data_IF_004007811078
#
_entry.id   IF_004007811078
#
_cell.length_a   1.000
_cell.length_b   1.000
_cell.length_c   1.000
_cell.angle_alpha   90.00
_cell.angle_beta   90.00
_cell.angle_gamma   90.00
#
_symmetry.space_group_name_H-M   'P 1'
#
loop_
_entity.id
_entity.type
_entity.pdbx_description
1 polymer ?
#
# COMPACT_ATOMS: atom_id res chain seq x y z
N UNK A 1 -36.45 25.20 -28.11
CA UNK A 1 -35.51 25.59 -27.24
C UNK A 1 -35.95 23.71 -26.26
N UNK A 2 -35.18 23.28 -26.37
CA UNK A 2 -35.35 21.75 -25.42
C UNK A 2 -34.15 22.43 -24.29
N UNK A 3 -34.99 22.47 -22.98
CA UNK A 3 -34.53 22.76 -21.84
C UNK A 3 -33.69 21.66 -21.12
N UNK A 4 -31.91 21.50 -21.69
CA UNK A 4 -31.35 20.30 -21.34
C UNK A 4 -31.38 20.27 -19.73
N UNK A 5 -32.17 20.17 -19.08
CA UNK A 5 -32.23 19.66 -17.15
C UNK A 5 -30.73 18.64 -16.88
N UNK A 6 -29.63 19.68 -17.31
CA UNK A 6 -28.10 19.08 -16.74
C UNK A 6 -28.19 18.59 -15.30
N UNK A 7 -29.54 17.48 -15.10
CA UNK A 7 -28.87 16.84 -13.34
C UNK A 7 -27.63 16.59 -13.84
N UNK A 8 -27.27 17.14 -12.47
CA UNK A 8 -25.53 17.26 -11.70
C UNK A 8 -25.71 16.10 -11.12
N UNK A 9 -25.54 14.90 -11.84
CA UNK A 9 -25.26 13.38 -11.11
C UNK A 9 -23.90 13.96 -11.03
N UNK A 10 -23.54 13.96 -9.44
CA UNK A 10 -22.31 14.33 -9.32
C UNK A 10 -21.38 13.58 -9.39
N UNK A 11 -19.83 14.20 -9.96
CA UNK A 11 -18.70 13.31 -9.90
C UNK A 11 -18.60 12.50 -9.52
N UNK A 12 -18.89 11.25 -9.55
CA UNK A 12 -18.94 10.29 -8.58
C UNK A 12 -16.90 9.97 -8.61
N UNK A 13 -16.38 10.13 -9.42
CA UNK A 13 -14.88 10.03 -9.87
C UNK A 13 -14.50 10.70 -8.73
N UNK A 14 -14.59 11.81 -8.44
CA UNK A 14 -13.96 12.09 -6.75
C UNK A 14 -13.98 11.37 -5.56
N UNK A 15 -15.02 10.53 -5.61
CA UNK A 15 -15.45 9.46 -4.05
C UNK A 15 -14.37 8.33 -4.48
N UNK A 16 -13.97 7.93 -5.40
CA UNK A 16 -13.13 6.46 -5.73
C UNK A 16 -11.54 7.34 -5.27
N UNK A 17 -11.38 8.68 -5.94
CA UNK A 17 -10.18 9.06 -5.48
C UNK A 17 -9.78 9.47 -4.51
N UNK A 18 -10.88 10.33 -3.63
CA UNK A 18 -10.28 10.23 -2.17
C UNK A 18 -10.41 8.86 -1.37
N UNK A 19 -11.47 8.03 -1.38
CA UNK A 19 -11.21 6.54 -0.79
C UNK A 19 -9.68 6.35 -0.98
N UNK A 20 -8.90 6.19 -2.64
CA UNK A 20 -7.61 5.78 -2.29
C UNK A 20 -6.54 6.67 -2.03
N UNK A 21 -6.83 7.97 -1.98
CA UNK A 21 -5.72 8.78 -1.29
C UNK A 21 -6.11 8.48 0.24
N UNK A 22 -7.24 8.42 1.15
CA UNK A 22 -7.54 8.28 2.43
C UNK A 22 -6.92 6.79 2.83
N UNK A 23 -6.56 5.83 2.02
CA UNK A 23 -6.54 4.15 2.34
C UNK A 23 -4.77 4.39 2.26
N UNK A 24 -4.65 5.17 1.12
CA UNK A 24 -2.80 5.45 1.13
C UNK A 24 -2.29 6.17 2.41
N UNK A 25 -3.06 7.51 2.93
CA UNK A 25 -2.76 8.16 3.82
C UNK A 25 -2.94 7.01 5.14
N UNK A 26 -3.99 6.52 5.35
CA UNK A 26 -4.26 5.44 6.74
C UNK A 26 -2.97 4.43 6.51
N UNK A 27 -2.55 3.83 5.70
CA UNK A 27 -1.45 2.77 5.58
C UNK A 27 -0.46 3.70 5.82
N UNK A 28 -0.24 4.63 5.66
CA UNK A 28 0.88 5.31 5.59
C UNK A 28 1.51 5.64 7.19
N UNK A 29 -0.13 5.70 7.31
CA UNK A 29 -0.33 6.57 9.42
C UNK A 29 -0.12 5.24 9.80
N UNK A 30 -0.87 4.39 9.72
CA UNK A 30 -0.54 2.83 10.30
C UNK A 30 0.89 2.48 10.28
N UNK A 31 1.36 2.66 9.21
CA UNK A 31 3.11 2.00 9.20
C UNK A 31 3.91 3.19 9.88
N UNK A 32 3.64 4.35 9.81
CA UNK A 32 4.15 5.28 10.82
C UNK A 32 4.43 5.13 12.41
N UNK A 33 2.59 4.77 12.82
CA UNK A 33 2.09 4.07 14.15
C UNK A 33 2.97 3.08 14.36
N UNK A 34 3.15 1.82 13.62
CA UNK A 34 3.55 0.74 13.37
C UNK A 34 5.35 0.83 13.78
N UNK A 35 5.73 2.15 13.21
CA UNK A 35 7.22 2.67 13.15
C UNK A 35 7.46 2.75 14.74
N UNK A 36 6.79 3.62 15.48
CA UNK A 36 7.32 3.82 16.62
C UNK A 36 6.31 2.66 18.05
N UNK A 37 5.60 1.46 17.34
CA UNK A 37 5.55 0.53 18.34
C UNK A 37 5.97 -0.62 18.67
N UNK A 38 6.79 -0.59 19.58
CA UNK A 38 7.55 -1.81 20.34
C UNK A 38 6.03 -2.92 20.63
N UNK A 39 5.69 -3.77 20.09
CA UNK A 39 5.01 -4.50 20.33
C UNK A 39 4.89 -5.77 20.55
N UNK A 40 5.07 -6.52 21.82
CA UNK A 40 5.12 -7.42 22.61
C UNK A 40 3.66 -8.37 22.85
N UNK A 41 3.39 -9.25 22.35
CA UNK A 41 2.39 -10.24 22.40
C UNK A 41 2.57 -11.56 23.25
N UNK A 42 2.43 -12.05 24.45
CA UNK A 42 2.37 -13.49 24.91
C UNK A 42 1.21 -13.97 25.02
N UNK A 43 1.42 -14.99 24.37
CA UNK A 43 0.31 -16.37 23.61
C UNK A 43 1.02 -17.40 24.75
N UNK A 44 0.17 -17.89 25.96
CA UNK A 44 0.82 -19.41 26.33
C UNK A 44 2.07 -18.97 26.92
N UNK A 45 2.91 -20.39 26.73
CA UNK A 45 4.13 -20.53 26.81
C UNK A 45 5.05 -20.30 25.91
N UNK A 46 4.48 -19.11 24.84
CA UNK A 46 5.30 -18.72 23.50
C UNK A 46 4.99 -17.22 24.06
N UNK A 47 6.38 -16.20 23.84
CA UNK A 47 6.29 -14.98 23.81
C UNK A 47 6.91 -14.51 22.36
N UNK A 48 5.99 -13.60 22.05
CA UNK A 48 6.35 -13.25 20.28
C UNK A 48 6.98 -11.43 21.32
N UNK A 49 7.95 -11.07 20.68
CA UNK A 49 8.19 -9.90 19.90
C UNK A 49 8.73 -9.08 18.93
N UNK A 50 8.17 -7.73 18.41
CA UNK A 50 8.51 -7.28 17.30
C UNK A 50 9.17 -6.31 17.60
N UNK A 51 10.29 -6.13 17.15
CA UNK A 51 11.31 -4.79 17.16
C UNK A 51 11.47 -4.46 15.74
N UNK A 52 11.41 -2.74 15.50
CA UNK A 52 11.80 -2.50 14.83
C UNK A 52 13.18 -1.35 15.26
N UNK A 53 13.95 -1.32 14.73
CA UNK A 53 15.58 -0.75 14.49
C UNK A 53 16.53 -1.04 13.58
N UNK A 54 16.95 0.44 13.05
CA UNK A 54 17.98 0.36 11.99
C UNK A 54 17.11 0.26 10.64
N UNK A 55 16.09 -0.02 10.47
CA UNK A 55 15.89 -0.15 8.97
C UNK A 55 15.00 -1.89 8.84
N UNK A 56 14.86 -2.62 9.89
CA UNK A 56 14.89 -4.05 9.94
C UNK A 56 13.73 -4.29 10.61
N UNK A 57 13.20 -4.95 10.14
CA UNK A 57 11.52 -5.64 11.40
C UNK A 57 12.31 -6.86 11.57
N UNK A 58 12.37 -6.97 13.23
CA UNK A 58 13.02 -8.66 13.57
C UNK A 58 11.61 -9.09 14.32
N UNK A 59 11.36 -10.29 13.92
CA UNK A 59 10.38 -10.61 14.32
C UNK A 59 10.97 -11.99 15.54
N UNK A 60 10.64 -12.46 16.67
CA UNK A 60 11.58 -13.32 17.20
C UNK A 60 10.62 -13.78 18.03
N UNK A 61 10.25 -15.49 18.30
CA UNK A 61 8.94 -16.76 18.72
C UNK A 61 10.40 -16.91 19.82
N UNK A 62 10.04 -16.29 21.30
CA UNK A 62 11.13 -17.26 22.52
C UNK A 62 9.89 -18.63 22.93
N UNK A 63 10.16 -19.99 23.28
CA UNK A 63 9.72 -20.62 24.22
C UNK A 63 9.79 -20.33 25.44
N UNK A 64 9.30 -19.85 26.44
CA UNK A 64 9.50 -19.84 27.89
C UNK A 64 9.89 -21.05 28.63
N UNK A 65 10.82 -21.95 29.03
CA UNK A 65 11.00 -22.81 30.16
C UNK A 65 9.51 -22.66 31.09
N UNK A 66 9.40 -23.88 31.81
CA UNK A 66 7.85 -23.51 32.54
C UNK A 66 8.50 -23.17 34.06
N UNK A 67 9.98 -23.11 34.24
CA UNK A 67 10.25 -22.65 35.40
C UNK A 67 11.62 -21.64 35.86
N UNK A 68 11.31 -20.75 34.73
CA UNK A 68 12.13 -19.71 34.72
C UNK A 68 11.52 -18.53 35.08
N UNK A 69 11.68 -17.79 36.18
CA UNK A 69 11.64 -16.27 36.58
C UNK A 69 12.60 -15.33 36.20
N UNK A 70 12.21 -14.73 34.99
CA UNK A 70 12.17 -13.56 34.55
C UNK A 70 13.77 -13.06 34.25
N UNK A 71 14.74 -14.32 33.71
CA UNK A 71 15.99 -13.00 32.63
C UNK A 71 15.19 -12.37 31.65
N UNK A 72 14.75 -11.00 31.59
CA UNK A 72 14.44 -10.04 30.84
C UNK A 72 15.68 -9.14 29.96
N UNK A 73 16.61 -10.00 31.05
CA UNK A 73 17.96 -9.34 30.01
C UNK A 73 18.00 -9.52 28.26
N UNK A 74 17.36 -9.15 27.67
CA UNK A 74 17.62 -9.65 26.14
C UNK A 74 18.51 -8.90 25.78
N UNK A 75 20.00 -9.37 25.64
CA UNK A 75 21.06 -8.90 24.62
C UNK A 75 20.30 -8.71 23.41
N UNK A 76 19.55 -7.78 23.03
CA UNK A 76 19.64 -7.12 22.11
C UNK A 76 21.22 -7.14 21.29
N UNK A 77 21.89 -7.76 21.12
CA UNK A 77 23.45 -7.53 20.25
C UNK A 77 22.70 -6.56 19.12
N UNK A 78 23.14 -4.99 19.61
CA UNK A 78 23.17 -4.30 18.35
C UNK A 78 23.91 -4.31 17.19
N UNK A 79 23.67 -4.69 16.15
CA UNK A 79 24.98 -4.75 15.43
C UNK A 79 25.07 -3.49 15.26
N UNK A 80 26.71 -3.07 15.74
CA UNK A 80 27.39 -1.95 16.15
C UNK A 80 27.46 -0.91 14.51
N UNK A 81 26.91 -1.34 13.90
CA UNK A 81 27.13 -0.71 12.25
C UNK A 81 25.77 -0.30 12.19
N UNK A 82 25.52 1.01 11.80
CA UNK A 82 23.96 1.57 11.82
C UNK A 82 23.95 1.79 9.96
N UNK A 83 25.31 1.67 9.51
CA UNK A 83 25.37 1.52 7.83
C UNK A 83 25.47 -0.14 7.34
N UNK A 84 25.37 -1.43 7.83
CA UNK A 84 24.74 -2.66 7.00
C UNK A 84 23.69 -2.53 6.90
N UNK A 85 23.20 -1.80 6.02
CA UNK A 85 21.43 -1.94 5.46
C UNK A 85 21.99 -3.10 4.93
N UNK A 86 21.47 -4.28 5.48
CA UNK A 86 21.32 -5.29 5.28
C UNK A 86 19.99 -5.52 4.05
N UNK A 87 20.11 -5.83 2.71
CA UNK A 87 19.83 -6.04 1.25
C UNK A 87 18.64 -7.19 1.68
N UNK A 88 19.13 -8.26 2.06
CA UNK A 88 18.45 -9.20 1.79
C UNK A 88 17.85 -9.65 3.53
N UNK A 89 16.58 -10.47 3.18
CA UNK A 89 16.07 -11.25 4.38
C UNK A 89 16.69 -12.00 4.85
N UNK A 90 17.22 -12.16 6.48
CA UNK A 90 17.71 -12.78 6.98
C UNK A 90 17.02 -13.56 7.91
N UNK A 91 17.10 -15.00 8.06
CA UNK A 91 16.64 -15.76 9.32
C UNK A 91 17.73 -16.44 10.15
N UNK A 92 17.66 -15.64 11.23
CA UNK A 92 18.36 -16.33 12.34
C UNK A 92 18.05 -17.49 13.14
N UNK A 93 18.86 -18.56 13.81
CA UNK A 93 18.63 -19.53 14.29
C UNK A 93 19.34 -19.06 15.95
N UNK A 94 18.50 -18.37 17.04
CA UNK A 94 19.36 -18.24 18.16
C UNK A 94 18.63 -19.52 19.45
N UNK A 95 19.73 -20.72 19.47
CA UNK A 95 18.71 -21.98 20.14
C UNK A 95 17.25 -21.80 20.32
N UNK A 96 16.30 -21.78 21.11
CA UNK A 96 14.83 -21.81 20.75
C UNK A 96 14.19 -20.59 20.05
N UNK A 97 14.67 -19.75 19.81
CA UNK A 97 14.26 -18.35 19.38
C UNK A 97 14.63 -18.33 17.58
N UNK A 98 13.21 -18.24 17.20
CA UNK A 98 14.08 -17.83 15.53
C UNK A 98 13.70 -16.27 14.98
N UNK A 99 15.03 -15.74 14.72
CA UNK A 99 14.94 -14.24 14.39
C UNK A 99 14.28 -14.52 12.90
N UNK A 100 13.51 -13.31 12.09
CA UNK A 100 13.41 -13.31 10.92
C UNK A 100 13.62 -11.77 10.93
N UNK A 101 14.18 -11.51 9.95
CA UNK A 101 15.11 -9.75 9.63
C UNK A 101 14.44 -9.47 8.39
N UNK A 102 13.55 -8.82 7.98
CA UNK A 102 12.93 -7.93 6.78
C UNK A 102 13.32 -6.43 6.66
N UNK A 103 13.95 -6.38 5.56
CA UNK A 103 14.54 -4.78 5.30
C UNK A 103 12.67 -4.04 5.22
N UNK A 104 12.81 -2.77 5.54
CA UNK A 104 12.10 -1.97 5.17
C UNK A 104 11.48 -2.20 4.01
N UNK A 105 12.71 -1.93 2.72
CA UNK A 105 12.11 -2.18 1.27
C UNK A 105 11.31 -2.70 1.01
N UNK A 106 11.30 -4.10 1.53
CA UNK A 106 10.20 -5.11 1.14
C UNK A 106 9.02 -4.81 1.39
N UNK A 107 8.29 -4.32 2.60
CA UNK A 107 7.25 -3.86 2.80
C UNK A 107 6.45 -2.56 2.06
N UNK A 108 7.91 -1.80 1.85
CA UNK A 108 7.22 -0.33 0.94
C UNK A 108 7.24 -0.76 -0.31
N UNK A 109 8.11 -0.80 -1.17
CA UNK A 109 7.49 -1.78 -2.32
C UNK A 109 6.76 -2.59 -2.50
N UNK A 110 5.73 -3.72 -1.65
CA UNK A 110 4.69 -4.05 -1.46
C UNK A 110 3.98 -3.12 -1.82
N UNK A 111 3.31 -1.94 -0.86
CA UNK A 111 2.53 -1.08 -0.96
C UNK A 111 2.78 0.01 -1.91
N UNK A 112 4.09 0.30 -2.51
CA UNK A 112 4.22 1.24 -4.20
C UNK A 112 3.68 0.20 -5.01
N UNK A 113 3.68 -0.96 -5.50
CA UNK A 113 3.22 -1.67 -5.91
C UNK A 113 1.53 -1.61 -6.56
N UNK A 114 0.95 -2.10 -5.36
CA UNK A 114 -0.52 -2.05 -4.73
C UNK A 114 -1.06 -0.54 -5.53
N UNK A 115 -0.48 0.69 -4.93
CA UNK A 115 -1.05 1.77 -5.11
C UNK A 115 -0.67 2.26 -6.63
N UNK A 116 0.54 1.81 -6.92
CA UNK A 116 0.94 1.78 -9.06
C UNK A 116 -0.38 0.93 -9.44
N UNK A 117 -0.76 -0.29 -8.87
CA UNK A 117 -1.83 -1.16 -9.35
C UNK A 117 -3.43 -0.62 -10.06
N UNK A 118 -3.15 0.20 -8.44
CA UNK A 118 -5.00 1.14 -8.41
C UNK A 118 -4.57 2.37 -9.40
N UNK A 119 -3.73 3.09 -9.21
CA UNK A 119 -3.45 3.89 -10.24
C UNK A 119 -3.69 3.91 -11.68
N UNK A 120 -3.13 2.47 -12.02
CA UNK A 120 -3.34 2.30 -13.66
C UNK A 120 -4.77 1.97 -14.52
N UNK A 121 -5.54 1.11 -12.99
CA UNK A 121 -6.56 0.55 -13.50
C UNK A 121 -7.93 2.29 -12.67
N UNK A 122 -7.08 3.18 -12.53
CA UNK A 122 -8.02 4.36 -12.76
C UNK A 122 -8.19 5.03 -13.07
N UNK A 123 -6.30 5.22 -14.04
CA UNK A 123 -6.31 5.86 -15.61
C UNK A 123 -6.55 5.46 -16.49
N UNK A 124 -6.80 3.53 -16.28
CA UNK A 124 -7.12 3.24 -17.69
C UNK A 124 -8.54 3.29 -17.84
N UNK A 125 -9.53 3.27 -16.71
CA UNK A 125 -10.89 3.65 -16.95
C UNK A 125 -11.49 5.41 -17.88
N UNK A 126 -10.59 6.02 -17.49
CA UNK A 126 -10.69 7.36 -17.99
C UNK A 126 -10.27 7.79 -19.58
N UNK A 127 -9.39 6.68 -20.02
CA UNK A 127 -9.38 6.32 -21.42
C UNK A 127 -10.98 6.45 -22.39
N UNK A 128 -11.26 4.92 -21.61
CA UNK A 128 -12.59 4.85 -22.68
C UNK A 128 -13.98 6.12 -22.18
N UNK A 129 -13.78 6.47 -21.09
CA UNK A 129 -15.05 7.34 -20.39
C UNK A 129 -14.95 9.35 -21.49
N UNK A 130 -16.05 9.51 -21.89
CA UNK A 130 -16.19 10.96 -22.26
C UNK A 130 -15.87 11.77 -21.73
N UNK A 131 -15.06 13.00 -21.94
CA UNK A 131 -13.91 13.80 -21.61
C UNK A 131 -15.64 14.98 -21.12
N UNK A 132 -16.68 15.32 -21.61
CA UNK A 132 -17.58 15.66 -21.46
C UNK A 132 -18.85 15.71 -20.82
N UNK A 133 -19.15 14.08 -20.75
CA UNK A 133 -19.97 13.55 -19.81
C UNK A 133 -20.02 12.28 -19.06
N UNK A 134 -18.86 11.84 -19.15
CA UNK A 134 -18.47 10.49 -18.66
C UNK A 134 -18.80 9.39 -18.75
N UNK A 135 -19.45 9.20 -19.88
CA UNK A 135 -20.05 7.98 -20.43
C UNK A 135 -19.36 7.19 -20.79
N UNK A 136 -19.06 5.76 -20.46
CA UNK A 136 -18.40 4.67 -21.10
C UNK A 136 -18.61 4.50 -22.18
N UNK A 137 -17.83 4.80 -23.25
CA UNK A 137 -17.40 4.72 -24.54
C UNK A 137 -16.40 2.91 -24.93
N UNK A 138 -16.82 2.09 -23.92
CA UNK A 138 -16.44 0.69 -24.23
C UNK A 138 -17.20 0.03 -25.42
N UNK A 139 -17.00 -0.52 -26.25
CA UNK A 139 -17.90 -1.20 -26.90
C UNK A 139 -17.83 -0.05 -28.62
N UNK A 140 -18.21 1.52 -28.35
CA UNK A 140 -18.15 2.42 -29.55
C UNK A 140 -16.94 2.14 -30.44
N UNK A 141 -17.37 2.24 -31.59
CA UNK A 141 -16.23 2.23 -32.78
C UNK A 141 -15.86 3.49 -32.58
N UNK A 142 -14.31 3.56 -32.55
CA UNK A 142 -13.33 4.79 -32.54
C UNK A 142 -13.76 5.84 -33.38
N UNK A 143 -14.06 6.90 -32.91
CA UNK A 143 -14.29 8.45 -33.54
C UNK A 143 -16.09 8.12 -33.48
N UNK A 144 -16.75 6.97 -32.86
CA UNK A 144 -18.28 7.42 -32.87
C UNK A 144 -18.31 9.05 -31.93
N UNK A 145 -19.70 9.41 -32.12
CA UNK A 145 -20.32 10.54 -31.03
C UNK A 145 -20.45 9.77 -29.80
N UNK A 146 -20.88 10.71 -28.65
CA UNK A 146 -21.32 10.35 -27.24
C UNK A 146 -22.73 9.91 -27.37
N UNK A 147 -23.33 9.25 -27.24
CA UNK A 147 -24.70 8.66 -27.40
C UNK A 147 -25.50 10.07 -26.49
N UNK A 148 -24.96 10.39 -25.18
CA UNK A 148 -25.30 10.96 -24.41
C UNK A 148 -25.48 12.56 -24.69
N UNK A 149 -24.44 12.93 -25.30
CA UNK A 149 -24.32 14.39 -25.45
C UNK A 149 -23.17 14.65 -26.64
N UNK A 150 -23.49 14.18 -27.49
CA UNK A 150 -23.38 14.18 -29.13
C UNK A 150 -21.67 14.49 -29.15
N UNK A 151 -21.33 14.82 -28.04
CA UNK A 151 -19.56 15.28 -28.25
C UNK A 151 -18.75 14.42 -29.38
N UNK A 152 -18.00 14.59 -30.06
CA UNK A 152 -17.18 14.14 -31.26
C UNK A 152 -16.06 13.35 -30.08
N UNK A 153 -15.35 12.25 -30.31
CA UNK A 153 -14.04 12.26 -29.98
C UNK A 153 -13.23 12.80 -30.21
N UNK A 154 -12.61 13.55 -29.43
CA UNK A 154 -11.18 13.98 -29.40
C UNK A 154 -10.40 12.93 -29.70
N UNK A 155 -9.79 12.77 -31.23
CA UNK A 155 -8.69 12.28 -31.10
C UNK A 155 -7.60 12.80 -30.83
N UNK A 156 -7.21 12.23 -30.21
CA UNK A 156 -6.18 12.74 -29.34
C UNK A 156 -4.95 13.35 -30.75
N UNK A 157 -4.76 14.53 -30.50
CA UNK A 157 -3.62 15.05 -31.53
C UNK A 157 -2.34 14.06 -31.50
N UNK A 158 -2.32 13.34 -32.51
CA UNK A 158 -1.27 13.00 -32.74
C UNK A 158 -0.10 13.73 -32.82
N UNK A 159 0.53 14.12 -31.69
CA UNK A 159 1.92 15.36 -31.56
C UNK A 159 2.88 14.50 -32.15
N UNK A 160 2.88 14.22 -33.57
CA UNK A 160 4.38 13.73 -34.08
C UNK A 160 4.80 15.27 -34.44
N UNK A 161 6.34 15.79 -33.71
CA UNK A 161 7.41 15.75 -34.40
C UNK A 161 8.31 16.08 -33.48
#
# INVERSE_FOLDING_TARGET
>A
MIACAFRRRGCRPCLVVRFVSAGFCAALLLFALLFFAEAKVTTGASQWRALLHDGEIVLGRRRLPANDPGETSGLVEIANNPFEMTILPGVSWRGPLVEVALPLWIPAALTACWALIGWRRVHRRKAHECASCGYDRTGLRAGATCPECGAAAVRARSSAS
#
